data_IF_700990298162
#
_entry.id   IF_700990298162
#
_cell.length_a   1.000
_cell.length_b   1.000
_cell.length_c   1.000
_cell.angle_alpha   90.00
_cell.angle_beta   90.00
_cell.angle_gamma   90.00
#
_symmetry.space_group_name_H-M   'P 1'
#
loop_
_entity.id
_entity.type
_entity.pdbx_description
1 polymer ?
#
# COMPACT_ATOMS: atom_id res chain seq x y z
N UNK A 1 -10.55 -8.88 10.84
CA UNK A 1 -9.99 -7.04 10.35
C UNK A 1 -10.92 -7.63 8.52
N UNK A 2 -11.39 -6.12 8.59
CA UNK A 2 -11.83 -6.48 7.51
C UNK A 2 -11.27 -5.25 6.43
N UNK A 3 -10.37 -5.71 5.18
CA UNK A 3 -9.71 -4.91 4.19
C UNK A 3 -10.49 -4.14 3.81
N UNK A 4 -10.35 -2.76 3.14
CA UNK A 4 -10.96 -1.27 2.78
C UNK A 4 -10.04 -0.85 1.86
N UNK A 5 -10.74 -1.48 0.33
CA UNK A 5 -9.69 -0.67 -1.06
C UNK A 5 -10.27 0.58 -1.23
N UNK A 6 -10.93 1.21 -0.44
CA UNK A 6 -11.03 2.77 -0.62
C UNK A 6 -9.66 3.43 0.27
N UNK A 7 -9.58 2.82 1.33
CA UNK A 7 -8.19 3.29 1.50
C UNK A 7 -6.74 3.54 0.84
N UNK A 8 -6.97 2.73 -0.33
CA UNK A 8 -5.46 2.59 -1.19
C UNK A 8 -5.82 3.88 -2.05
N UNK A 9 -4.73 4.38 -2.54
CA UNK A 9 -4.82 5.93 -3.09
C UNK A 9 -4.05 6.00 -4.10
N UNK A 10 -4.57 5.99 -5.15
CA UNK A 10 -3.69 5.69 -6.88
C UNK A 10 -3.66 7.20 -7.03
N UNK A 11 -2.73 7.05 -7.89
CA UNK A 11 -2.11 8.80 -8.24
C UNK A 11 -1.27 8.36 -9.70
N UNK A 12 -1.55 8.47 -10.98
CA UNK A 12 -1.48 8.40 -12.06
C UNK A 12 0.00 9.19 -12.29
N UNK A 13 0.91 8.76 -12.88
CA UNK A 13 2.20 9.92 -13.02
C UNK A 13 2.05 10.71 -14.09
N UNK A 14 2.89 11.54 -14.44
CA UNK A 14 3.20 12.59 -15.75
C UNK A 14 3.41 11.43 -16.41
N UNK A 15 4.12 10.04 -16.42
CA UNK A 15 4.81 9.77 -17.30
C UNK A 15 4.00 8.42 -17.81
N UNK A 16 4.13 7.70 -18.92
CA UNK A 16 2.94 6.33 -19.20
C UNK A 16 3.27 5.42 -18.49
N UNK A 17 4.33 5.28 -17.75
CA UNK A 17 4.72 3.67 -16.70
C UNK A 17 4.86 4.65 -15.27
N UNK A 18 4.21 5.46 -15.01
CA UNK A 18 4.36 5.73 -13.75
C UNK A 18 2.80 5.84 -12.90
N UNK A 19 2.71 4.65 -12.17
CA UNK A 19 1.66 4.64 -11.29
C UNK A 19 2.31 5.03 -9.83
N UNK A 20 1.77 5.23 -8.68
CA UNK A 20 2.19 5.60 -7.95
C UNK A 20 1.02 5.22 -6.97
N UNK A 21 1.10 4.24 -5.93
CA UNK A 21 0.25 4.28 -4.64
C UNK A 21 0.35 4.41 -3.23
N UNK A 22 -0.65 4.73 -2.41
CA UNK A 22 0.29 4.79 -1.22
C UNK A 22 -1.22 4.69 0.23
N UNK A 23 -0.84 4.10 0.86
CA UNK A 23 -2.22 3.64 1.94
C UNK A 23 -2.46 5.17 2.77
N UNK A 24 -4.14 5.67 2.79
CA UNK A 24 -4.50 6.76 3.26
C UNK A 24 -3.76 7.11 4.76
N UNK A 25 -3.62 6.25 5.77
CA UNK A 25 -2.74 6.36 6.60
C UNK A 25 -1.33 6.39 6.94
N UNK A 26 -1.10 6.16 5.51
CA UNK A 26 0.36 5.94 5.88
C UNK A 26 1.13 6.62 4.43
N UNK A 27 0.69 8.45 4.57
CA UNK A 27 0.88 8.56 3.12
C UNK A 27 2.56 9.28 2.72
N UNK A 28 3.56 9.16 4.42
CA UNK A 28 4.59 9.08 3.49
C UNK A 28 5.21 7.85 2.85
N UNK A 29 4.92 6.77 2.66
CA UNK A 29 5.41 5.43 2.27
C UNK A 29 4.54 5.79 0.88
N UNK A 30 5.13 5.27 0.19
CA UNK A 30 4.96 5.72 -1.50
C UNK A 30 5.47 4.12 -2.42
N UNK A 31 5.07 3.77 -3.49
CA UNK A 31 5.26 3.03 -4.19
C UNK A 31 5.03 3.46 -5.59
N UNK A 32 6.34 3.04 -6.34
CA UNK A 32 5.46 2.83 -7.83
C UNK A 32 5.24 1.47 -8.51
N UNK A 33 5.07 1.56 -9.71
CA UNK A 33 4.66 0.38 -10.48
C UNK A 33 4.21 1.06 -12.33
N UNK A 34 4.48 0.13 -13.13
CA UNK A 34 3.76 0.29 -14.58
C UNK A 34 2.51 0.09 -14.27
N UNK A 35 1.88 -0.94 -13.28
CA UNK A 35 0.29 -0.54 -13.10
C UNK A 35 -0.28 -0.62 -11.97
N UNK A 36 -1.14 -0.44 -11.33
CA UNK A 36 -1.87 0.00 -10.13
C UNK A 36 -1.80 -1.66 -9.15
N UNK A 37 -1.69 -2.51 -9.72
CA UNK A 37 -1.16 -4.17 -9.08
C UNK A 37 -0.31 -3.84 -8.78
N UNK A 38 1.05 -3.51 -9.86
CA UNK A 38 2.04 -3.99 -10.13
C UNK A 38 2.82 -2.92 -8.73
N UNK A 39 2.15 -1.40 -8.57
CA UNK A 39 2.29 -0.42 -7.30
C UNK A 39 2.14 -0.95 -5.91
N UNK A 40 1.07 -1.48 -6.44
CA UNK A 40 0.31 -1.76 -4.91
C UNK A 40 0.97 -3.04 -3.95
N UNK A 41 1.61 -4.01 -4.80
CA UNK A 41 2.23 -4.83 -4.00
C UNK A 41 4.04 -4.46 -3.52
N UNK A 42 4.80 -3.65 -4.41
CA UNK A 42 5.56 -3.15 -4.32
C UNK A 42 4.83 -2.17 -2.87
N UNK A 43 3.95 -1.85 -2.63
CA UNK A 43 3.46 -0.65 -1.72
C UNK A 43 3.55 -2.05 0.08
N UNK A 44 3.05 -2.90 -0.42
CA UNK A 44 3.23 -4.10 0.11
C UNK A 44 3.77 -4.63 1.05
N UNK A 45 5.18 -4.54 0.38
CA UNK A 45 6.20 -5.00 0.63
C UNK A 45 6.83 -3.93 1.18
N UNK A 46 6.89 -2.34 0.82
CA UNK A 46 7.28 -1.58 1.86
C UNK A 46 6.88 -1.78 3.39
N UNK A 47 5.71 -1.71 3.22
CA UNK A 47 4.46 -1.44 4.46
C UNK A 47 5.01 -2.72 5.62
N UNK A 48 5.45 -3.78 4.94
CA UNK A 48 6.06 -5.02 5.65
C UNK A 48 7.10 -4.94 5.96
N UNK A 49 8.39 -3.92 5.63
CA UNK A 49 9.57 -3.84 6.07
C UNK A 49 9.54 -2.84 7.20
N UNK A 50 8.29 -1.77 6.70
CA UNK A 50 8.07 -0.87 8.04
C UNK A 50 7.09 -1.57 9.12
N UNK A 51 6.77 -2.46 9.29
CA UNK A 51 6.24 -3.47 10.28
C UNK A 51 7.17 -4.08 11.16
N UNK A 52 8.28 -4.68 10.25
CA UNK A 52 9.55 -5.21 11.07
C UNK A 52 10.16 -4.32 12.46
N UNK A 53 10.17 -2.74 11.45
CA UNK A 53 10.93 -1.84 12.71
C UNK A 53 9.48 -1.75 13.54
N UNK A 54 8.36 -1.89 13.69
CA UNK A 54 7.32 -1.28 14.54
C UNK A 54 7.55 -1.60 16.03
N UNK A 55 7.42 -1.09 17.08
CA UNK A 55 8.01 -1.29 18.36
C UNK A 55 7.05 -1.25 19.14
N UNK A 56 5.55 -0.79 18.77
CA UNK A 56 4.45 -0.64 20.02
C UNK A 56 3.21 -1.85 18.81
N UNK A 57 2.65 -2.42 19.83
CA UNK A 57 1.08 -3.58 19.25
C UNK A 57 0.51 -2.44 18.71
N UNK A 58 0.29 -1.11 18.96
CA UNK A 58 -0.78 -0.44 17.97
C UNK A 58 -0.19 -0.16 16.73
N UNK A 59 1.30 -0.38 16.75
CA UNK A 59 1.82 0.01 15.52
C UNK A 59 1.74 -0.99 14.24
N UNK A 60 1.21 -1.82 15.38
CA UNK A 60 2.08 -3.29 14.15
C UNK A 60 0.36 -3.46 13.42
N UNK A 61 -0.23 -3.03 14.28
CA UNK A 61 -1.83 -3.81 14.12
C UNK A 61 -2.32 -2.67 12.86
N UNK A 62 -1.74 -1.35 13.16
CA UNK A 62 -2.16 -0.42 12.37
C UNK A 62 -1.30 -0.82 10.84
N UNK A 63 -0.74 -1.00 10.64
CA UNK A 63 0.44 -1.18 9.36
C UNK A 63 -0.01 -2.43 9.18
N UNK A 64 -0.47 -4.27 9.56
CA UNK A 64 -0.98 -5.27 9.52
C UNK A 64 -2.04 -4.43 8.96
N UNK A 65 -3.18 -3.71 8.83
CA UNK A 65 -4.51 -3.47 8.55
C UNK A 65 -4.20 -2.75 7.30
N UNK A 66 -2.99 -1.96 7.19
CA UNK A 66 -2.95 -1.23 5.68
C UNK A 66 -2.11 -2.70 4.76
N UNK A 67 -1.76 -3.09 4.85
CA UNK A 67 -0.86 -4.76 4.31
C UNK A 67 -1.96 -5.12 3.88
N UNK A 68 -2.90 -5.66 4.46
CA UNK A 68 -4.62 -6.19 4.18
C UNK A 68 -5.28 -5.38 3.29
N UNK A 69 -5.51 -4.00 3.51
CA UNK A 69 -5.76 -2.72 2.35
C UNK A 69 -5.11 -2.87 1.29
N UNK A 70 -4.22 -2.90 1.32
CA UNK A 70 -3.07 -3.02 -0.30
C UNK A 70 -3.10 -4.18 -0.85
N UNK A 71 -2.88 -5.12 -0.50
CA UNK A 71 -2.74 -6.83 -0.45
C UNK A 71 -4.47 -6.91 -1.63
N UNK A 72 -5.18 -6.59 -0.97
CA UNK A 72 -6.89 -7.12 -1.25
C UNK A 72 -6.78 -6.32 -2.50
N UNK A 73 -6.23 -5.16 -2.74
CA UNK A 73 -6.49 -4.06 -3.84
C UNK A 73 -5.72 -4.26 -4.66
N UNK A 74 -4.56 -5.37 -4.56
CA UNK A 74 -3.88 -5.81 -5.65
C UNK A 74 -4.05 -6.95 -5.95
N UNK A 75 -4.72 -7.90 -5.63
CA UNK A 75 -5.63 -8.96 -5.62
C UNK A 75 -6.88 -8.86 -6.91
N UNK A 76 -7.49 -8.04 -6.08
CA UNK A 76 -8.61 -7.34 -6.93
C UNK A 76 -8.14 -6.36 -8.58
N UNK A 77 -6.74 -5.69 -8.26
CA UNK A 77 -6.62 -4.78 -9.90
C UNK A 77 -6.16 -5.70 -10.62
N UNK A 78 -6.34 -5.08 -11.27
CA UNK A 78 -5.79 -4.79 -12.83
C UNK A 78 -6.24 -4.88 -13.41
#
# INVERSE_FOLDING_TARGET
MEADLSRVIVTTGATANATQVNHRDFPEIRAEGETPKAAATNLANQLARTLDSALTSWRRETIEQAIADVKAFAERGD
#
